data_IF_902128659023
#
_entry.id   IF_902128659023
#
_cell.length_a   1.000
_cell.length_b   1.000
_cell.length_c   1.000
_cell.angle_alpha   90.00
_cell.angle_beta   90.00
_cell.angle_gamma   90.00
#
_symmetry.space_group_name_H-M   'P 1'
#
loop_
_entity.id
_entity.type
_entity.pdbx_description
1 polymer ?
#
# COMPACT_ATOMS: atom_id res chain seq x y z
N UNK A 1 -0.75 22.62 -17.18
CA UNK A 1 0.16 22.98 -16.70
C UNK A 1 0.18 22.56 -15.26
N UNK A 2 0.88 21.49 -14.55
CA UNK A 2 0.87 20.95 -13.30
C UNK A 2 1.68 21.70 -12.73
N UNK A 3 0.96 22.75 -11.82
CA UNK A 3 1.79 22.92 -10.87
C UNK A 3 2.60 21.99 -10.06
N UNK A 4 3.79 22.30 -10.06
CA UNK A 4 4.92 21.67 -9.21
C UNK A 4 4.88 21.60 -7.88
N UNK A 5 4.00 20.34 -7.50
CA UNK A 5 3.75 20.11 -6.11
C UNK A 5 4.73 20.05 -5.09
N UNK A 6 4.99 20.76 -3.98
CA UNK A 6 6.55 20.41 -2.96
C UNK A 6 5.98 19.45 -2.63
N UNK A 7 6.89 18.54 -2.41
CA UNK A 7 6.82 17.21 -1.66
C UNK A 7 7.92 17.01 -0.69
N UNK A 8 7.74 17.14 0.39
CA UNK A 8 8.69 16.44 1.92
C UNK A 8 8.62 14.98 1.87
N UNK A 9 9.62 13.69 2.17
CA UNK A 9 9.40 12.55 2.58
C UNK A 9 9.41 12.81 3.90
N UNK A 10 9.65 12.07 4.89
CA UNK A 10 9.73 12.20 6.38
C UNK A 10 9.89 10.81 7.01
N UNK A 11 11.04 10.74 7.25
CA UNK A 11 11.79 9.54 8.15
C UNK A 11 11.88 9.57 9.36
N UNK A 12 11.39 8.70 10.44
CA UNK A 12 12.14 8.92 11.63
C UNK A 12 13.81 8.45 11.48
N UNK A 13 14.38 7.34 10.96
CA UNK A 13 15.48 7.05 10.68
C UNK A 13 16.65 8.22 9.49
N UNK A 14 17.19 8.94 10.52
CA UNK A 14 18.23 9.97 10.19
C UNK A 14 19.74 9.06 9.07
N UNK A 15 20.15 7.99 8.93
CA UNK A 15 20.48 7.42 7.90
C UNK A 15 20.16 7.32 6.63
N UNK A 16 18.80 6.70 7.07
CA UNK A 16 18.01 6.76 5.57
C UNK A 16 17.53 8.07 5.18
N UNK A 17 17.41 9.33 5.96
CA UNK A 17 16.85 10.84 5.94
C UNK A 17 18.45 11.28 4.72
N UNK A 18 19.28 10.93 5.19
CA UNK A 18 20.88 11.51 5.00
C UNK A 18 21.10 10.67 4.19
N UNK A 19 20.97 9.31 3.46
CA UNK A 19 21.31 8.54 2.69
C UNK A 19 20.71 9.11 0.81
N UNK A 20 19.35 9.24 1.43
CA UNK A 20 18.08 9.98 0.07
C UNK A 20 18.56 11.37 -0.02
N UNK A 21 18.64 12.27 0.97
CA UNK A 21 19.26 13.47 0.55
C UNK A 21 20.77 13.52 -0.09
N UNK A 22 21.67 12.52 0.04
CA UNK A 22 22.56 12.16 -0.56
C UNK A 22 22.72 11.87 -1.90
N UNK A 23 21.23 11.98 -3.21
CA UNK A 23 20.90 11.21 -4.02
C UNK A 23 21.15 9.53 -4.43
N UNK A 24 21.01 8.38 -3.05
CA UNK A 24 20.89 7.91 -3.22
C UNK A 24 19.74 6.51 -2.74
N UNK A 25 19.34 5.58 -3.46
CA UNK A 25 18.56 4.87 -3.34
C UNK A 25 18.88 3.75 -1.93
N UNK A 26 18.34 3.38 -1.58
CA UNK A 26 18.08 2.34 -0.65
C UNK A 26 18.12 0.56 -0.81
N UNK A 27 17.09 0.69 -1.93
CA UNK A 27 16.76 -0.53 -2.41
C UNK A 27 17.27 -0.77 -4.20
N UNK A 28 17.49 -1.81 -4.75
CA UNK A 28 17.80 -1.76 -6.25
C UNK A 28 15.98 -2.38 -6.88
N UNK A 29 15.58 -1.37 -7.69
CA UNK A 29 14.40 -1.49 -8.76
C UNK A 29 14.71 -1.29 -9.99
N UNK A 30 13.80 -1.76 -11.46
CA UNK A 30 14.16 -1.37 -12.07
C UNK A 30 12.88 -0.03 -12.86
N UNK A 31 14.16 1.04 -13.05
CA UNK A 31 13.72 2.02 -13.29
C UNK A 31 13.68 3.07 -12.33
N UNK A 32 13.83 2.75 -10.48
CA UNK A 32 13.77 3.40 -9.74
C UNK A 32 14.64 4.44 -9.56
N UNK A 33 16.01 4.45 -9.91
CA UNK A 33 16.63 4.89 -9.79
C UNK A 33 16.49 6.16 -10.81
N UNK A 34 15.88 6.17 -12.37
CA UNK A 34 15.83 7.21 -12.59
C UNK A 34 14.70 8.30 -12.31
N UNK A 35 13.68 7.40 -11.85
CA UNK A 35 12.42 8.59 -11.20
C UNK A 35 13.30 9.13 -10.09
N UNK A 36 13.92 8.30 -9.44
CA UNK A 36 14.58 8.76 -7.82
C UNK A 36 15.13 10.36 -8.14
N UNK A 37 16.33 10.12 -8.86
CA UNK A 37 16.90 11.52 -9.87
C UNK A 37 15.86 12.20 -10.27
N UNK A 38 15.00 12.20 -10.82
CA UNK A 38 13.90 13.32 -11.35
C UNK A 38 13.36 13.82 -10.41
N UNK A 39 13.40 13.09 -9.26
CA UNK A 39 12.30 13.76 -8.06
C UNK A 39 13.41 14.72 -7.52
N UNK A 40 14.79 13.98 -7.34
CA UNK A 40 15.32 15.10 -6.82
C UNK A 40 15.70 16.32 -7.50
N UNK A 41 16.10 16.04 -8.89
CA UNK A 41 15.62 17.70 -9.84
C UNK A 41 14.60 17.90 -9.27
N UNK A 42 13.36 17.66 -9.41
CA UNK A 42 12.13 18.04 -8.74
C UNK A 42 12.22 18.81 -7.80
N UNK A 43 13.27 18.65 -6.51
CA UNK A 43 13.29 19.23 -5.41
C UNK A 43 12.64 18.61 -4.16
N UNK A 44 12.60 17.19 -4.13
CA UNK A 44 11.88 16.63 -3.26
C UNK A 44 12.77 16.69 -1.92
N UNK A 45 12.33 17.28 -0.69
CA UNK A 45 13.42 16.95 0.46
C UNK A 45 13.32 15.92 0.99
N UNK A 46 13.54 15.27 1.84
CA UNK A 46 13.94 14.68 2.87
C UNK A 46 14.57 15.11 4.32
N UNK A 47 13.23 14.38 5.44
CA UNK A 47 13.62 14.87 6.98
C UNK A 47 12.82 14.02 7.83
N UNK A 48 13.64 14.55 9.30
CA UNK A 48 13.19 13.73 10.53
C UNK A 48 12.06 14.54 10.65
N UNK A 49 12.00 15.61 10.57
CA UNK A 49 10.88 16.45 10.97
C UNK A 49 9.28 16.58 10.13
N UNK A 50 8.28 16.19 10.45
CA UNK A 50 7.02 16.32 10.02
C UNK A 50 6.80 18.03 9.79
N UNK A 51 6.56 18.46 8.40
CA UNK A 51 6.43 19.50 8.13
C UNK A 51 4.56 19.60 7.52
N UNK A 52 4.24 21.39 8.17
CA UNK A 52 2.69 21.13 7.84
C UNK A 52 2.39 21.28 6.23
N UNK A 53 1.57 20.56 5.94
CA UNK A 53 0.93 20.56 4.55
C UNK A 53 -0.44 20.15 4.61
N UNK A 54 -0.73 20.20 3.08
CA UNK A 54 -2.97 20.19 2.65
C UNK A 54 -2.71 18.60 3.16
N UNK A 55 -1.92 18.20 2.27
CA UNK A 55 -1.96 16.37 2.43
C UNK A 55 -1.22 15.43 2.61
N UNK A 56 -1.07 14.74 3.59
CA UNK A 56 -0.40 13.49 4.44
C UNK A 56 -0.90 12.54 3.87
N UNK A 57 0.22 11.67 3.63
CA UNK A 57 0.41 9.89 3.03
C UNK A 57 1.26 9.44 3.87
N UNK A 58 0.71 8.20 4.78
CA UNK A 58 1.06 7.51 5.73
C UNK A 58 1.34 6.40 5.17
N UNK A 59 2.53 5.92 4.90
CA UNK A 59 3.36 4.52 4.44
C UNK A 59 4.26 3.95 5.09
N UNK A 60 3.62 3.47 6.47
CA UNK A 60 4.07 3.06 7.32
C UNK A 60 4.38 1.34 7.53
N UNK A 61 5.15 0.46 8.16
CA UNK A 61 5.34 -1.00 8.27
C UNK A 61 4.19 -1.03 8.98
N UNK A 62 3.34 -2.07 8.75
CA UNK A 62 2.46 -2.87 9.37
C UNK A 62 2.43 -4.30 9.99
N UNK A 63 3.95 -4.74 11.25
CA UNK A 63 4.19 -6.10 11.15
C UNK A 63 2.82 -6.65 11.98
N UNK A 64 2.73 -7.64 11.54
CA UNK A 64 2.11 -9.30 11.32
C UNK A 64 2.69 -9.95 12.89
N UNK A 65 1.94 -10.05 13.84
CA UNK A 65 1.89 -10.42 15.30
C UNK A 65 1.91 -11.73 14.98
N UNK A 66 2.75 -12.61 15.33
CA UNK A 66 2.20 -14.00 15.07
C UNK A 66 1.69 -15.34 16.59
N UNK A 67 1.77 -14.21 17.05
CA UNK A 67 0.97 -14.77 18.62
C UNK A 67 -0.28 -14.38 18.68
N UNK A 68 -0.94 -12.87 18.62
CA UNK A 68 -2.50 -12.67 18.25
C UNK A 68 -2.97 -12.81 17.07
N UNK A 69 -2.47 -13.34 15.68
CA UNK A 69 -2.39 -13.87 14.50
C UNK A 69 -3.17 -12.39 14.37
N UNK A 70 -2.94 -11.14 14.24
CA UNK A 70 -3.01 -9.43 13.83
C UNK A 70 -2.20 -9.01 13.65
N UNK A 71 -2.69 -7.80 12.39
CA UNK A 71 -1.97 -7.15 12.02
C UNK A 71 -1.76 -5.46 12.78
N UNK A 72 -0.74 -5.39 13.32
CA UNK A 72 0.03 -4.42 14.37
C UNK A 72 -0.54 -3.34 13.55
N UNK A 73 -1.43 -2.38 13.97
CA UNK A 73 -1.44 -0.81 13.10
C UNK A 73 -0.26 0.11 14.23
N UNK A 74 0.31 -0.21 15.02
CA UNK A 74 0.66 0.57 16.14
C UNK A 74 2.27 1.64 15.71
N UNK A 75 2.42 1.53 14.09
CA UNK A 75 3.32 2.33 13.49
C UNK A 75 2.42 3.71 12.73
N UNK A 76 1.13 3.24 12.52
CA UNK A 76 0.20 3.90 12.02
C UNK A 76 -0.04 4.72 12.57
N UNK A 77 -0.96 4.21 14.21
CA UNK A 77 -1.40 5.21 14.96
C UNK A 77 -0.24 6.46 15.74
N UNK A 78 1.21 5.58 15.46
CA UNK A 78 2.26 6.52 15.88
C UNK A 78 2.53 7.54 14.82
N UNK A 79 2.47 8.03 13.85
CA UNK A 79 2.27 8.44 12.47
C UNK A 79 1.38 9.08 12.59
N UNK A 80 0.10 8.90 12.86
CA UNK A 80 -0.89 9.95 12.88
C UNK A 80 -0.71 10.64 13.88
N UNK A 81 -0.64 10.63 15.24
CA UNK A 81 -0.41 11.22 16.38
C UNK A 81 0.70 12.55 16.25
N UNK A 82 1.60 11.92 15.60
CA UNK A 82 2.51 13.32 15.39
C UNK A 82 2.34 14.11 14.12
N UNK A 83 1.21 13.50 12.99
CA UNK A 83 0.47 14.37 12.16
C UNK A 83 -0.26 15.16 12.73
N UNK A 84 -1.09 14.88 13.81
CA UNK A 84 -2.08 15.63 14.67
C UNK A 84 -1.42 16.94 15.06
N UNK A 85 0.20 17.06 15.59
CA UNK A 85 0.49 17.45 16.28
C UNK A 85 0.74 19.21 15.44
N UNK A 86 0.52 19.17 13.89
CA UNK A 86 1.17 20.04 12.93
C UNK A 86 0.69 19.98 11.88
N UNK A 87 -1.16 18.84 11.73
CA UNK A 87 -1.87 19.30 10.48
C UNK A 87 -2.79 20.09 10.56
N UNK A 88 -2.52 21.03 9.60
CA UNK A 88 -3.81 22.31 9.88
C UNK A 88 -5.19 21.58 9.43
N UNK A 89 -6.27 22.47 9.81
CA UNK A 89 -7.70 22.43 9.74
C UNK A 89 -7.69 22.57 8.10
N UNK A 90 -8.53 21.48 7.38
CA UNK A 90 -8.88 21.37 5.91
C UNK A 90 -8.27 20.74 5.37
N UNK A 91 -6.87 19.72 6.07
CA UNK A 91 -5.90 18.83 5.79
C UNK A 91 -6.71 17.57 5.34
N UNK A 92 -5.63 16.45 4.33
CA UNK A 92 -6.37 15.15 4.29
C UNK A 92 -5.21 14.28 4.13
N UNK A 93 -5.72 13.28 5.22
CA UNK A 93 -4.33 12.29 5.49
C UNK A 93 -5.07 10.91 5.01
N UNK A 94 -3.83 10.50 3.90
CA UNK A 94 -3.98 8.86 3.04
C UNK A 94 -3.20 7.92 3.90
N UNK A 95 -4.02 6.90 4.26
CA UNK A 95 -3.31 5.42 4.78
C UNK A 95 -3.60 4.95 3.73
N UNK A 96 -1.74 4.91 3.27
CA UNK A 96 -1.98 3.45 2.25
C UNK A 96 -1.24 2.48 2.82
N UNK A 97 -0.88 2.35 3.91
CA UNK A 97 -0.30 0.89 4.21
C UNK A 97 -1.44 0.27 4.52
N UNK A 98 -1.07 -1.09 4.27
CA UNK A 98 -2.00 -2.31 4.61
C UNK A 98 -2.47 -2.66 5.60
N UNK A 99 -3.63 -2.49 5.89
CA UNK A 99 -4.40 -2.63 7.34
C UNK A 99 -5.23 -3.59 7.11
N UNK A 100 -5.89 -4.12 8.62
CA UNK A 100 -6.74 -4.94 8.71
C UNK A 100 -8.54 -4.31 8.94
N UNK A 101 -9.13 -5.19 8.38
CA UNK A 101 -10.52 -4.32 7.22
C UNK A 101 -11.22 -3.77 9.55
N UNK A 102 -11.36 -2.31 9.16
CA UNK A 102 -11.76 -1.65 10.48
C UNK A 102 -10.58 -0.77 11.44
N UNK A 103 -9.60 -0.82 10.67
CA UNK A 103 -8.32 -0.25 11.30
C UNK A 103 -8.67 1.67 11.03
N UNK A 104 -8.66 1.82 10.44
CA UNK A 104 -9.31 3.29 10.33
C UNK A 104 -10.14 3.56 11.42
N UNK A 105 -11.68 2.92 11.21
CA UNK A 105 -12.58 3.11 12.54
C UNK A 105 -11.74 2.96 13.97
N UNK A 106 -11.48 2.01 14.47
CA UNK A 106 -10.58 1.81 15.26
C UNK A 106 -9.89 2.07 16.27
N UNK A 107 -8.71 2.50 15.05
CA UNK A 107 -7.73 3.46 15.68
C UNK A 107 -6.96 4.26 14.91
N UNK A 108 -7.22 4.90 13.94
CA UNK A 108 -7.09 6.45 13.51
C UNK A 108 -7.95 7.05 13.62
N UNK A 109 -9.41 6.90 13.31
CA UNK A 109 -10.18 8.34 13.66
C UNK A 109 -10.42 8.38 15.38
N UNK A 110 -10.34 7.60 16.17
CA UNK A 110 -9.97 7.98 17.51
C UNK A 110 -8.58 9.11 17.73
N UNK A 111 -7.84 8.73 17.23
CA UNK A 111 -6.69 9.56 17.39
C UNK A 111 -6.71 10.94 16.61
N UNK A 112 -7.55 10.69 15.76
CA UNK A 112 -7.66 12.15 15.21
C UNK A 112 -9.09 13.08 15.96
N UNK A 113 -9.54 12.36 16.27
CA UNK A 113 -11.19 12.77 17.74
C UNK A 113 -10.02 13.45 19.01
N UNK A 114 -9.20 12.83 19.44
CA UNK A 114 -8.51 13.11 20.49
C UNK A 114 -8.22 14.29 20.65
N UNK A 115 -7.37 14.41 18.98
CA UNK A 115 -6.50 15.84 19.27
C UNK A 115 -7.45 16.71 18.80
N UNK A 116 -8.77 16.73 18.66
CA UNK A 116 -9.62 17.98 18.83
C UNK A 116 -10.44 17.82 17.31
N UNK A 117 -9.99 17.11 16.48
CA UNK A 117 -10.09 17.53 14.40
C UNK A 117 -11.57 16.52 14.45
N UNK A 118 -12.67 17.32 13.91
CA UNK A 118 -13.25 17.05 13.64
C UNK A 118 -13.61 16.26 12.03
N UNK A 119 -13.42 14.97 11.61
CA UNK A 119 -13.45 14.21 10.67
C UNK A 119 -15.07 14.76 9.30
N UNK A 120 -14.26 14.91 8.45
CA UNK A 120 -15.16 15.07 7.52
C UNK A 120 -15.28 16.91 7.26
N UNK A 121 -15.27 17.43 8.44
CA UNK A 121 -14.93 18.88 9.02
C UNK A 121 -13.55 20.04 8.62
N UNK A 122 -13.21 19.41 10.19
CA UNK A 122 -11.66 19.77 9.86
C UNK A 122 -10.57 18.68 9.22
N UNK A 123 -10.64 17.95 9.09
CA UNK A 123 -9.76 16.79 8.26
C UNK A 123 -10.74 15.69 8.05
N UNK A 124 -10.04 15.52 6.52
CA UNK A 124 -10.50 14.65 6.02
C UNK A 124 -9.98 13.00 6.12
N UNK A 125 -10.05 11.86 6.05
CA UNK A 125 -9.46 10.14 6.23
C UNK A 125 -9.84 10.06 4.88
N UNK A 126 -8.79 9.16 3.95
CA UNK A 126 -8.61 8.35 3.27
C UNK A 126 -7.76 7.19 3.28
N UNK A 127 -8.15 6.05 2.36
CA UNK A 127 -7.60 4.94 2.83
C UNK A 127 -7.31 4.66 1.49
N UNK A 128 -5.68 4.34 0.85
CA UNK A 128 -5.50 4.23 -0.51
C UNK A 128 -4.52 2.73 -0.21
N UNK A 129 -4.85 1.89 -0.23
CA UNK A 129 -4.09 0.53 -0.51
C UNK A 129 -2.81 0.10 -1.37
N UNK A 130 -1.74 0.11 -1.42
CA UNK A 130 -1.09 -0.27 -2.59
C UNK A 130 -0.77 -1.28 -2.64
N UNK A 131 -0.91 -1.83 -4.09
CA UNK A 131 -1.05 -3.34 -4.42
C UNK A 131 0.23 -3.74 -4.86
N UNK A 132 1.56 -3.03 -4.85
CA UNK A 132 3.33 -3.45 -5.46
C UNK A 132 3.78 -4.58 -5.28
N UNK A 133 4.46 -5.40 -6.11
CA UNK A 133 5.18 -6.41 -6.54
C UNK A 133 6.26 -6.31 -5.95
N UNK A 134 7.30 -6.53 -5.13
CA UNK A 134 8.88 -6.42 -5.19
C UNK A 134 9.11 -7.12 -6.20
N UNK A 135 10.32 -6.26 -7.18
CA UNK A 135 10.68 -6.68 -8.37
C UNK A 135 10.41 -6.37 -9.66
N UNK A 136 8.81 -5.70 -9.56
CA UNK A 136 8.14 -4.87 -10.62
C UNK A 136 7.28 -3.52 -10.17
N UNK A 137 8.32 -3.02 -9.02
CA UNK A 137 7.42 -2.11 -8.25
C UNK A 137 7.16 -1.05 -9.15
N UNK A 138 8.05 -0.32 -10.05
CA UNK A 138 7.63 0.63 -10.72
C UNK A 138 6.70 0.35 -11.79
N UNK A 139 6.73 -0.53 -12.48
CA UNK A 139 5.43 -0.71 -13.55
C UNK A 139 4.21 -0.83 -13.00
N UNK A 140 3.99 -1.50 -11.80
CA UNK A 140 2.59 -1.80 -11.03
C UNK A 140 2.28 -0.60 -10.55
N UNK A 141 3.41 0.46 -10.06
CA UNK A 141 2.88 1.78 -9.61
C UNK A 141 2.24 2.38 -10.24
N UNK A 142 2.68 2.30 -11.77
CA UNK A 142 1.91 3.07 -13.10
C UNK A 142 1.12 2.21 -13.29
N UNK A 143 0.65 1.03 -13.53
CA UNK A 143 -0.34 0.36 -14.69
C UNK A 143 -1.34 -0.10 -13.69
N UNK A 144 -1.01 -0.61 -11.91
CA UNK A 144 -2.04 -1.57 -11.48
C UNK A 144 -3.18 -0.33 -10.71
N UNK A 145 -4.83 -1.16 -11.34
CA UNK A 145 -5.60 -0.30 -10.91
C UNK A 145 -5.48 -0.35 -9.21
N UNK A 146 -6.13 0.91 -8.50
CA UNK A 146 -6.46 1.70 -7.23
C UNK A 146 -7.55 1.77 -6.64
N UNK A 147 -7.76 1.35 -6.06
CA UNK A 147 -8.62 1.90 -4.96
C UNK A 147 -8.11 2.45 -3.93
N UNK A 148 -9.22 3.70 -3.80
CA UNK A 148 -9.32 4.67 -2.44
C UNK A 148 -10.88 5.13 -1.97
N UNK A 149 -10.92 4.89 -0.74
CA UNK A 149 -11.65 4.88 0.23
C UNK A 149 -11.69 6.02 0.99
N UNK A 150 -13.14 6.94 0.60
CA UNK A 150 -12.94 7.94 1.41
C UNK A 150 -14.12 8.19 2.21
N UNK A 151 -14.71 9.07 3.01
CA UNK A 151 -15.69 9.27 4.32
C UNK A 151 -17.18 10.38 3.56
N UNK A 152 -16.42 10.80 2.03
CA UNK A 152 -16.94 11.41 0.84
C UNK A 152 -16.44 11.08 -0.49
N UNK A 153 -17.63 10.83 -1.52
CA UNK A 153 -16.72 10.89 -2.97
C UNK A 153 -16.16 12.15 -3.47
N UNK A 154 -16.53 13.14 -2.99
CA UNK A 154 -15.88 14.56 -3.06
C UNK A 154 -14.41 14.68 -2.93
N UNK A 155 -14.03 14.38 -1.24
CA UNK A 155 -12.67 14.02 -1.03
C UNK A 155 -12.04 12.96 -1.85
N UNK A 156 -12.94 11.45 -2.17
CA UNK A 156 -12.20 10.57 -2.67
C UNK A 156 -12.07 11.24 -4.07
N UNK A 157 -12.69 11.56 -4.98
CA UNK A 157 -12.19 12.02 -6.30
C UNK A 157 -11.16 13.24 -6.55
N UNK A 158 -10.53 14.03 -5.09
CA UNK A 158 -9.99 14.88 -4.93
C UNK A 158 -8.64 14.54 -4.98
N UNK A 159 -8.36 13.55 -4.16
CA UNK A 159 -7.41 12.50 -3.84
C UNK A 159 -6.85 11.97 -4.89
N UNK A 160 -7.96 10.53 -5.67
CA UNK A 160 -7.98 10.26 -7.02
C UNK A 160 -7.01 11.30 -8.28
N UNK A 161 -7.03 12.55 -8.25
CA UNK A 161 -6.44 13.35 -8.74
C UNK A 161 -5.47 13.52 -9.26
N UNK A 162 -4.39 13.24 -7.84
CA UNK A 162 -3.04 13.02 -7.66
C UNK A 162 -2.58 12.02 -7.96
N UNK A 163 -3.34 10.73 -8.06
CA UNK A 163 -3.17 9.27 -8.43
C UNK A 163 -3.03 9.08 -9.88
N UNK A 164 -3.95 10.05 -10.35
CA UNK A 164 -3.80 10.09 -11.99
C UNK A 164 -2.84 10.49 -12.36
N UNK A 165 -2.10 11.53 -11.71
CA UNK A 165 -0.88 11.97 -12.41
C UNK A 165 0.41 11.56 -12.95
N UNK A 166 -0.05 10.10 -12.28
CA UNK A 166 1.25 8.90 -12.58
C UNK A 166 0.50 7.30 -12.62
N UNK A 167 -0.65 7.33 -12.13
CA UNK A 167 -1.25 5.82 -12.43
C UNK A 167 -1.87 5.52 -13.87
N UNK A 168 -1.82 5.20 -14.55
CA UNK A 168 -2.46 4.88 -16.07
C UNK A 168 -3.39 3.33 -15.37
N UNK A 169 -3.73 3.19 -14.41
CA UNK A 169 -4.84 1.57 -13.90
C UNK A 169 -6.10 2.45 -13.55
N UNK A 170 -7.01 1.79 -13.70
CA UNK A 170 -8.61 2.52 -13.22
C UNK A 170 -8.58 2.49 -11.38
N UNK A 171 -9.06 3.88 -11.26
CA UNK A 171 -9.16 4.53 -10.04
C UNK A 171 -10.53 4.24 -9.60
N UNK A 172 -10.83 3.77 -8.63
CA UNK A 172 -12.10 3.34 -8.23
C UNK A 172 -12.18 4.33 -6.60
N UNK A 173 -12.68 4.69 -6.38
CA UNK A 173 -13.30 5.85 -5.25
C UNK A 173 -14.67 4.97 -4.82
N UNK A 174 -14.38 4.39 -3.34
CA UNK A 174 -15.39 4.01 -2.64
C UNK A 174 -15.37 3.92 -1.15
N UNK A 175 -15.98 3.60 -0.16
CA UNK A 175 -16.05 3.99 1.10
C UNK A 175 -14.55 3.44 1.50
N UNK A 176 -14.17 3.84 3.01
CA UNK A 176 -12.71 3.50 3.66
C UNK A 176 -12.96 1.83 4.01
N UNK A 177 -14.47 1.34 4.42
CA UNK A 177 -14.42 -0.25 5.36
C UNK A 177 -13.97 -0.87 3.55
N UNK A 178 -14.92 -0.49 2.44
CA UNK A 178 -14.86 -1.28 1.32
C UNK A 178 -13.39 -1.38 0.83
N UNK A 179 -12.08 -0.09 0.74
CA UNK A 179 -10.90 0.06 0.59
C UNK A 179 -9.96 -1.23 1.84
N UNK A 180 -10.45 -0.94 2.77
CA UNK A 180 -9.58 -1.95 3.60
C UNK A 180 -9.95 -3.67 3.26
N UNK A 181 -10.84 -4.02 3.17
CA UNK A 181 -11.57 -5.16 2.94
C UNK A 181 -11.10 -5.60 1.20
N UNK A 182 -11.34 -4.90 0.60
CA UNK A 182 -10.56 -5.40 -0.95
C UNK A 182 -9.28 -5.83 -1.10
N UNK A 183 -8.27 -4.63 -0.50
CA UNK A 183 -7.05 -5.16 -0.54
C UNK A 183 -6.68 -6.83 0.43
N UNK A 184 -7.45 -6.98 1.45
CA UNK A 184 -7.43 -8.38 2.20
C UNK A 184 -8.06 -9.55 1.42
N UNK A 185 -9.13 -9.44 0.69
CA UNK A 185 -9.75 -10.42 -0.03
C UNK A 185 -8.67 -10.39 -1.32
N UNK A 186 -8.25 -9.91 -1.35
CA UNK A 186 -6.97 -9.83 -3.09
C UNK A 186 -6.14 -10.69 -2.41
N UNK A 187 -4.95 -10.70 -1.34
CA UNK A 187 -4.10 -11.11 -0.98
C UNK A 187 -4.58 -12.74 -0.19
N UNK A 188 -6.11 -12.27 0.21
CA UNK A 188 -6.22 -13.89 0.29
C UNK A 188 -6.69 -15.05 -0.59
N UNK A 189 -7.36 -14.41 -1.74
CA UNK A 189 -7.74 -15.08 -2.63
C UNK A 189 -6.48 -15.96 -3.44
N UNK A 190 -5.30 -14.68 -3.53
CA UNK A 190 -3.85 -15.03 -4.16
C UNK A 190 -3.57 -16.36 -3.16
N UNK A 191 -3.22 -15.97 -1.95
CA UNK A 191 -2.96 -17.01 -1.10
C UNK A 191 -3.30 -18.44 -1.11
N UNK A 192 -4.67 -18.64 -0.95
CA UNK A 192 -5.67 -19.69 -1.24
C UNK A 192 -5.47 -20.23 -2.70
N UNK A 193 -5.04 -19.46 -3.74
CA UNK A 193 -4.97 -20.10 -5.39
C UNK A 193 -3.42 -20.83 -4.77
N UNK A 194 -2.49 -19.97 -4.95
CA UNK A 194 -0.65 -20.57 -4.51
C UNK A 194 -1.02 -21.98 -3.68
N UNK A 195 -1.39 -22.18 -2.71
CA UNK A 195 -1.68 -23.31 -1.68
C UNK A 195 -2.46 -24.33 -2.59
N UNK A 196 -3.43 -23.90 -3.21
CA UNK A 196 -4.15 -25.27 -3.64
C UNK A 196 -3.22 -25.54 -5.08
N UNK A 197 -2.30 -24.75 -5.52
CA UNK A 197 -1.15 -25.30 -6.63
C UNK A 197 -0.23 -25.77 -6.39
N UNK A 198 0.39 -25.81 -4.89
CA UNK A 198 0.97 -26.30 -4.43
C UNK A 198 1.16 -27.79 -4.08
N UNK A 199 -0.72 -27.57 -3.00
CA UNK A 199 -1.60 -29.40 -3.41
C UNK A 199 -1.29 -30.19 -4.53
N UNK A 200 -1.78 -28.97 -5.38
CA UNK A 200 -1.87 -30.05 -6.98
C UNK A 200 -0.60 -30.65 -7.44
N UNK A 201 0.71 -30.04 -6.78
CA UNK A 201 1.85 -30.20 -7.27
C UNK A 201 2.39 -31.31 -6.80
N UNK A 202 1.78 -31.83 -5.18
CA UNK A 202 2.29 -32.79 -4.55
C UNK A 202 1.39 -34.14 -4.96
N UNK A 203 0.01 -33.53 -5.59
CA UNK A 203 -0.62 -34.91 -5.77
C UNK A 203 0.04 -35.73 -7.77
N UNK A 204 0.04 -34.15 -7.97
CA UNK A 204 0.79 -35.13 -9.67
C UNK A 204 2.51 -35.43 -9.39
N UNK A 205 3.07 -35.04 -8.51
CA UNK A 205 4.65 -35.76 -8.22
C UNK A 205 4.43 -37.05 -7.61
N UNK A 206 3.24 -37.76 -6.62
CA UNK A 206 2.73 -39.12 -6.34
C UNK A 206 2.08 -39.48 -7.65
N UNK A 207 1.38 -39.02 -8.24
CA UNK A 207 0.99 -40.05 -9.34
C UNK A 207 1.75 -39.83 -11.10
N UNK A 208 3.06 -39.41 -10.64
CA UNK A 208 3.91 -39.40 -11.68
C UNK A 208 3.60 -38.50 -12.90
N UNK A 209 2.70 -37.40 -12.56
CA UNK A 209 2.10 -36.46 -13.55
C UNK A 209 2.95 -35.08 -13.81
N UNK A 210 3.00 -33.95 -14.50
CA UNK A 210 3.45 -33.26 -14.88
C UNK A 210 2.13 -31.95 -14.41
N UNK A 211 2.76 -31.71 -13.40
CA UNK A 211 1.95 -30.30 -12.89
C UNK A 211 1.73 -29.24 -13.86
N UNK A 212 2.94 -28.32 -14.72
CA UNK A 212 3.37 -27.23 -15.14
C UNK A 212 2.27 -27.27 -16.63
N UNK A 213 2.10 -28.64 -16.70
CA UNK A 213 1.22 -29.12 -18.17
C UNK A 213 0.07 -28.85 -17.96
N UNK A 214 -0.65 -29.44 -16.13
CA UNK A 214 -2.04 -29.61 -15.91
C UNK A 214 -2.44 -28.27 -15.80
N UNK A 215 -1.47 -26.94 -15.00
CA UNK A 215 -1.68 -25.55 -15.01
C UNK A 215 -2.40 -25.10 -16.14
N UNK A 216 -1.48 -25.54 -17.47
CA UNK A 216 -1.55 -24.63 -18.73
C UNK A 216 -2.35 -25.10 -19.30
N UNK A 217 -3.04 -26.14 -19.27
CA UNK A 217 -4.10 -26.70 -20.08
C UNK A 217 -5.40 -26.33 -19.10
N UNK A 218 -5.41 -26.30 -17.61
CA UNK A 218 -6.30 -25.69 -16.84
C UNK A 218 -7.10 -24.21 -17.12
N UNK A 219 -5.67 -23.33 -17.24
CA UNK A 219 -5.88 -22.17 -17.63
C UNK A 219 -6.37 -21.89 -19.01
N UNK A 220 -6.60 -22.73 -19.82
CA UNK A 220 -7.21 -22.46 -21.31
C UNK A 220 -9.06 -22.42 -20.55
N UNK A 221 -9.09 -22.71 -20.15
CA UNK A 221 -10.44 -22.63 -19.33
C UNK A 221 -10.92 -21.25 -18.87
N UNK A 222 -11.70 -20.78 -19.69
CA UNK A 222 -12.22 -19.41 -19.12
C UNK A 222 -12.26 -18.77 -17.83
N UNK A 223 -12.77 -19.70 -16.73
CA UNK A 223 -12.89 -19.49 -15.48
C UNK A 223 -12.42 -20.20 -14.58
N UNK A 224 -11.13 -20.28 -15.21
CA UNK A 224 -9.51 -21.41 -14.09
C UNK A 224 -8.96 -20.16 -14.24
N UNK A 225 -8.02 -19.37 -13.39
CA UNK A 225 -6.84 -18.99 -13.03
C UNK A 225 -6.26 -19.62 -12.01
N UNK A 226 -5.24 -20.66 -12.39
CA UNK A 226 -4.66 -21.35 -11.34
C UNK A 226 -3.00 -20.30 -11.34
N UNK A 227 -3.11 -20.12 -9.94
CA UNK A 227 -1.27 -19.82 -10.16
C UNK A 227 -0.20 -20.88 -10.03
N UNK A 228 1.10 -20.75 -10.56
CA UNK A 228 2.26 -21.12 -10.52
C UNK A 228 2.42 -21.56 -9.19
N UNK A 229 2.76 -22.93 -8.88
CA UNK A 229 4.01 -23.21 -8.20
C UNK A 229 5.03 -22.64 -7.73
N UNK A 230 5.42 -22.70 -6.57
CA UNK A 230 6.67 -22.52 -5.98
C UNK A 230 6.83 -20.76 -5.87
N UNK A 231 5.77 -20.13 -6.00
CA UNK A 231 5.75 -18.72 -6.50
C UNK A 231 6.03 -18.14 -4.79
N UNK A 232 5.72 -18.49 -4.26
CA UNK A 232 6.01 -18.35 -2.45
C UNK A 232 7.20 -19.41 -1.94
N UNK A 233 8.45 -18.26 -1.69
CA UNK A 233 9.22 -19.36 -0.69
C UNK A 233 8.69 -20.07 0.66
N UNK A 234 8.85 -20.99 1.61
CA UNK A 234 8.58 -21.76 2.14
C UNK A 234 8.31 -20.46 3.65
N UNK A 235 9.36 -19.35 3.39
CA UNK A 235 9.67 -18.27 4.33
C UNK A 235 8.20 -17.36 4.16
N UNK A 236 7.74 -17.34 3.11
CA UNK A 236 6.88 -16.44 2.92
C UNK A 236 5.38 -16.66 3.21
N UNK A 237 5.19 -18.10 3.34
CA UNK A 237 4.05 -19.05 3.98
C UNK A 237 3.90 -18.59 5.50
N UNK A 238 4.94 -18.44 6.00
CA UNK A 238 6.05 -18.40 7.26
C UNK A 238 5.38 -17.11 8.47
N UNK A 239 4.81 -16.32 6.94
CA UNK A 239 5.09 -15.09 7.64
C UNK A 239 3.50 -14.17 7.05
N UNK A 240 2.93 -15.35 6.74
CA UNK A 240 1.17 -15.05 6.32
C UNK A 240 0.35 -16.48 7.37
N UNK A 241 1.03 -17.09 8.03
CA UNK A 241 0.48 -17.87 9.01
C UNK A 241 0.51 -17.38 10.80
#
# INVERSE_FOLDING_TARGET
MYKRQEVVGTDYNKELVATLNAGKTTFKEDGLDELFNDAVKAGIKFTTEYQKTDMYIVSVPTPYDKFSKKVDACYVVVAIKEVMKICPKGATVVVESTVSPGTMDNFVRPVVEENGFKIGEDLHLVHAPERIIPGNMVYELLHNNRTIGADSKEIGEKVKQYYVSFCQGEIVVTDIRSAEMTKVVENTFRAVNIAFANELARICRHDNMDIYEIIKICNMHPRVNLSLIHISEPTRLALIS
#
